data_IF_563617483363
#
_entry.id   IF_563617483363
#
_cell.length_a   1.000
_cell.length_b   1.000
_cell.length_c   1.000
_cell.angle_alpha   90.00
_cell.angle_beta   90.00
_cell.angle_gamma   90.00
#
_symmetry.space_group_name_H-M   'P 1'
#
loop_
_entity.id
_entity.type
_entity.pdbx_description
1 polymer ?
#
# COMPACT_ATOMS: atom_id res chain seq x y z
N UNK A 1 12.34 16.38 -12.69
CA UNK A 1 12.79 15.24 -11.18
C UNK A 1 11.35 14.24 -11.27
N UNK A 2 11.86 13.18 -11.12
CA UNK A 2 10.93 11.83 -10.45
C UNK A 2 10.62 11.83 -9.15
N UNK A 3 9.62 12.39 -8.04
CA UNK A 3 9.57 12.21 -7.07
C UNK A 3 9.97 10.68 -6.49
N UNK A 4 11.04 10.75 -5.77
CA UNK A 4 11.25 8.69 -5.26
C UNK A 4 9.97 8.49 -4.63
N UNK A 5 9.42 7.66 -5.05
CA UNK A 5 8.07 6.78 -4.01
C UNK A 5 8.63 5.66 -3.58
N UNK A 6 8.46 5.75 -2.44
CA UNK A 6 8.55 4.69 -1.72
C UNK A 6 7.26 3.73 -1.43
N UNK A 7 7.61 2.74 -1.04
CA UNK A 7 6.41 1.21 -1.26
C UNK A 7 6.33 1.25 0.66
N UNK A 8 4.79 0.98 0.50
CA UNK A 8 4.67 0.91 2.20
C UNK A 8 5.35 0.22 3.22
N UNK A 9 5.94 -0.62 2.52
CA UNK A 9 6.80 -1.60 3.46
C UNK A 9 8.17 -0.92 4.09
N UNK A 10 8.57 -0.23 3.44
CA UNK A 10 9.51 0.93 3.06
C UNK A 10 9.48 1.69 3.88
N UNK A 11 8.38 2.23 3.97
CA UNK A 11 7.70 3.79 4.74
C UNK A 11 7.60 3.31 6.00
N UNK A 12 7.15 1.95 6.29
CA UNK A 12 6.96 1.27 7.57
C UNK A 12 8.34 0.94 8.51
N UNK A 13 9.06 0.61 7.87
CA UNK A 13 10.71 0.17 8.09
C UNK A 13 11.51 1.87 8.74
N UNK A 14 11.14 2.91 7.12
CA UNK A 14 11.81 4.10 7.73
C UNK A 14 11.55 4.66 9.32
N UNK A 15 9.98 4.78 9.30
CA UNK A 15 9.52 4.92 10.59
C UNK A 15 10.01 4.42 11.78
N UNK A 16 10.30 3.10 11.55
CA UNK A 16 10.73 1.98 12.88
C UNK A 16 11.94 2.79 13.27
N UNK A 17 13.12 3.09 11.75
CA UNK A 17 14.30 3.25 12.04
C UNK A 17 14.35 4.93 12.78
N UNK A 18 13.66 5.90 12.09
CA UNK A 18 13.39 7.17 13.33
C UNK A 18 13.20 7.13 14.73
N UNK A 19 11.73 5.62 15.12
CA UNK A 19 12.06 5.70 16.44
C UNK A 19 12.68 5.15 17.47
N UNK A 20 14.43 4.11 16.63
CA UNK A 20 15.40 3.80 17.14
C UNK A 20 15.91 5.17 17.21
N UNK A 21 15.95 5.92 16.54
CA UNK A 21 17.30 6.95 16.72
C UNK A 21 16.53 7.86 17.71
N UNK A 22 15.12 7.98 17.61
CA UNK A 22 14.69 8.78 18.33
C UNK A 22 14.93 8.71 20.11
N UNK A 23 14.68 7.27 20.29
CA UNK A 23 15.10 6.83 21.56
C UNK A 23 16.50 6.90 21.93
N UNK A 24 17.48 6.80 21.00
CA UNK A 24 18.66 7.35 21.60
C UNK A 24 19.16 8.54 21.56
N UNK A 25 17.86 9.22 22.00
CA UNK A 25 18.37 10.90 21.86
C UNK A 25 18.42 11.52 20.97
N UNK A 26 17.92 11.08 19.06
CA UNK A 26 18.80 12.15 18.01
C UNK A 26 17.26 12.37 18.24
N UNK A 27 17.11 14.11 17.35
CA UNK A 27 15.77 14.74 16.95
C UNK A 27 15.22 14.17 15.83
N UNK A 28 14.05 14.62 15.90
CA UNK A 28 12.89 14.22 14.54
C UNK A 28 13.53 14.69 13.70
N UNK A 29 14.20 16.62 13.56
CA UNK A 29 14.95 16.78 12.41
C UNK A 29 15.57 15.35 12.08
N UNK A 30 16.65 14.92 12.95
CA UNK A 30 17.76 14.07 12.65
C UNK A 30 17.56 13.09 12.14
N UNK A 31 16.27 12.50 12.73
CA UNK A 31 15.68 11.31 12.31
C UNK A 31 15.39 10.92 10.44
N UNK A 32 14.66 12.36 10.38
CA UNK A 32 14.06 12.45 9.25
C UNK A 32 15.10 12.32 8.03
N UNK A 33 16.27 13.50 7.99
CA UNK A 33 17.17 13.33 7.65
C UNK A 33 18.05 12.10 7.56
N UNK A 34 18.50 10.75 8.25
CA UNK A 34 18.82 9.78 8.19
C UNK A 34 18.08 8.88 7.42
N UNK A 35 16.48 8.98 6.85
CA UNK A 35 16.19 7.95 6.34
C UNK A 35 15.87 8.77 5.12
N UNK A 36 16.53 9.60 4.61
CA UNK A 36 16.34 10.32 3.28
C UNK A 36 15.11 11.42 3.15
N UNK A 37 14.29 11.78 4.19
CA UNK A 37 12.81 12.41 3.80
C UNK A 37 13.31 14.27 4.64
N UNK A 38 12.08 14.95 4.63
CA UNK A 38 11.70 15.83 5.78
C UNK A 38 11.04 15.88 6.37
N UNK A 39 10.97 16.58 7.44
CA UNK A 39 10.30 16.59 8.33
C UNK A 39 8.68 16.73 8.13
N UNK A 40 8.52 17.27 7.00
CA UNK A 40 6.66 17.01 6.45
C UNK A 40 6.41 16.14 6.32
N UNK A 41 7.28 15.34 5.19
CA UNK A 41 7.41 14.16 4.84
C UNK A 41 7.27 13.05 5.91
N UNK A 42 7.36 13.15 6.98
CA UNK A 42 8.23 12.31 7.74
C UNK A 42 6.84 12.01 8.67
N UNK A 43 5.85 13.31 8.73
CA UNK A 43 4.96 13.50 10.23
C UNK A 43 3.84 13.00 9.31
N UNK A 44 3.81 13.20 7.94
CA UNK A 44 2.58 12.82 6.65
C UNK A 44 2.69 11.03 7.14
N UNK A 45 3.80 10.57 6.88
CA UNK A 45 4.13 8.90 6.86
C UNK A 45 3.85 8.97 8.29
N UNK A 46 4.04 9.29 9.55
CA UNK A 46 3.58 8.63 11.00
C UNK A 46 2.17 9.08 10.58
N UNK A 47 1.40 9.85 9.92
CA UNK A 47 0.04 10.05 10.71
C UNK A 47 -1.31 8.37 9.77
N UNK A 48 0.10 8.25 8.25
CA UNK A 48 -0.50 7.51 7.43
C UNK A 48 -0.40 5.88 7.61
N UNK A 49 0.75 5.67 8.41
CA UNK A 49 1.65 4.61 8.62
C UNK A 49 1.74 4.24 9.97
N UNK A 50 2.05 5.20 10.96
CA UNK A 50 2.28 5.21 12.66
C UNK A 50 2.23 4.04 13.40
N UNK A 51 1.34 3.24 12.98
CA UNK A 51 0.39 2.30 14.02
C UNK A 51 0.32 1.01 13.33
N UNK A 52 0.94 0.70 12.17
CA UNK A 52 0.98 -0.53 11.36
C UNK A 52 2.27 -1.24 11.15
N UNK A 53 2.34 -2.52 11.87
CA UNK A 53 3.85 -3.13 11.58
C UNK A 53 4.24 -3.62 10.06
N UNK A 54 5.07 -3.22 9.67
CA UNK A 54 5.43 -4.29 8.71
C UNK A 54 4.97 -5.26 8.08
N UNK A 55 4.16 -5.97 9.08
CA UNK A 55 3.60 -7.53 8.55
C UNK A 55 2.03 -7.19 8.13
N UNK A 56 1.24 -6.26 8.80
CA UNK A 56 0.30 -5.97 8.64
C UNK A 56 0.22 -4.91 7.28
N UNK A 57 1.35 -4.32 6.67
CA UNK A 57 1.12 -3.28 5.66
C UNK A 57 1.32 -4.62 4.35
N UNK A 58 2.43 -5.43 4.90
CA UNK A 58 2.73 -6.68 4.25
C UNK A 58 1.09 -7.46 3.55
N UNK A 59 0.61 -7.92 4.70
CA UNK A 59 -1.09 -8.06 4.45
C UNK A 59 -2.27 -7.79 3.92
N UNK A 60 -2.07 -6.48 4.14
CA UNK A 60 -3.23 -5.58 3.71
C UNK A 60 -2.98 -5.77 1.83
N UNK A 61 -1.54 -5.05 1.57
CA UNK A 61 -1.13 -5.40 0.03
C UNK A 61 -1.62 -6.71 -0.62
N UNK A 62 -1.32 -7.69 0.17
CA UNK A 62 -1.45 -9.08 -0.35
C UNK A 62 -3.06 -8.94 -0.92
N UNK A 63 -3.88 -8.55 0.45
CA UNK A 63 -5.18 -8.71 0.19
C UNK A 63 -5.77 -7.59 -0.86
N UNK A 64 -5.49 -6.70 -0.96
CA UNK A 64 -5.76 -5.85 -2.01
C UNK A 64 -5.05 -6.66 -3.55
N UNK A 65 -3.96 -7.14 -3.49
CA UNK A 65 -3.94 -7.75 -4.69
C UNK A 65 -5.14 -9.15 -5.04
N UNK A 66 -5.50 -9.86 -3.87
CA UNK A 66 -6.56 -10.81 -3.98
C UNK A 66 -7.90 -10.10 -4.23
N UNK A 67 -8.24 -9.07 -3.91
CA UNK A 67 -9.27 -8.90 -4.14
C UNK A 67 -9.41 -8.27 -5.61
N UNK A 68 -8.41 -7.55 -5.96
CA UNK A 68 -8.09 -7.11 -7.64
C UNK A 68 -8.41 -8.02 -8.61
N UNK A 69 -7.71 -9.90 -8.13
CA UNK A 69 -7.74 -10.97 -9.14
C UNK A 69 -9.45 -11.54 -9.00
N UNK A 70 -9.80 -11.24 -7.30
CA UNK A 70 -11.32 -11.58 -7.48
C UNK A 70 -12.51 -10.56 -8.04
N UNK A 71 -11.84 -9.65 -8.21
CA UNK A 71 -13.16 -8.59 -9.15
C UNK A 71 -12.58 -8.98 -10.51
N UNK A 72 -11.70 -9.14 -10.93
CA UNK A 72 -11.38 -9.57 -12.37
C UNK A 72 -12.25 -10.68 -12.67
N UNK A 73 -11.90 -11.77 -12.31
CA UNK A 73 -12.51 -13.26 -12.52
C UNK A 73 -14.28 -12.86 -12.38
N UNK A 74 -14.41 -12.08 -11.28
CA UNK A 74 -16.14 -12.08 -11.18
C UNK A 74 -16.92 -11.36 -12.67
N UNK A 75 -16.05 -10.70 -13.13
CA UNK A 75 -16.52 -9.47 -14.38
C UNK A 75 -16.21 -10.57 -15.41
N UNK A 76 -15.22 -11.16 -15.78
CA UNK A 76 -14.87 -12.50 -16.53
C UNK A 76 -16.04 -13.52 -16.46
N UNK A 77 -16.45 -14.16 -15.22
CA UNK A 77 -17.54 -15.24 -15.58
C UNK A 77 -19.08 -14.00 -16.05
N UNK A 78 -19.08 -12.70 -15.40
CA UNK A 78 -20.35 -12.31 -15.29
C UNK A 78 -20.44 -11.72 -17.20
N UNK A 79 -19.42 -11.53 -17.52
CA UNK A 79 -19.54 -11.67 -19.21
C UNK A 79 -20.14 -12.52 -19.99
N UNK A 80 -19.03 -13.94 -19.88
CA UNK A 80 -19.66 -15.28 -19.91
C UNK A 80 -21.03 -15.19 -19.72
N UNK A 81 -21.54 -15.62 -18.66
CA UNK A 81 -22.75 -15.52 -18.58
C UNK A 81 -23.91 -14.92 -19.21
N UNK A 82 -23.58 -13.28 -19.38
CA UNK A 82 -24.29 -12.63 -20.37
C UNK A 82 -24.38 -13.29 -22.21
N UNK A 83 -23.14 -13.82 -22.41
CA UNK A 83 -22.92 -14.16 -23.56
C UNK A 83 -23.57 -15.64 -23.93
N UNK A 84 -23.69 -16.38 -23.33
CA UNK A 84 -24.53 -17.64 -23.03
C UNK A 84 -25.80 -17.39 -23.06
N UNK A 85 -26.39 -16.45 -22.26
CA UNK A 85 -27.64 -15.99 -21.93
C UNK A 85 -28.34 -15.60 -23.47
N UNK A 86 -27.81 -14.84 -23.88
CA UNK A 86 -28.12 -14.10 -25.28
C UNK A 86 -27.73 -15.39 -26.16
N UNK A 87 -26.95 -16.02 -26.60
CA UNK A 87 -26.89 -17.33 -27.73
C UNK A 87 -28.03 -18.42 -27.03
N UNK A 88 -28.34 -18.13 -25.82
CA UNK A 88 -29.57 -19.51 -25.48
C UNK A 88 -30.78 -18.81 -25.72
N UNK A 89 -30.95 -17.34 -25.61
CA UNK A 89 -31.72 -16.71 -25.90
C UNK A 89 -32.59 -16.59 -27.41
N UNK A 90 -31.08 -17.42 -28.18
CA UNK A 90 -31.80 -17.27 -29.98
C UNK A 90 -32.11 -16.56 -30.61
N UNK A 91 -31.19 -15.02 -30.56
CA UNK A 91 -31.45 -13.37 -30.77
C UNK A 91 -29.79 -13.67 -31.98
N UNK A 92 -30.26 -14.11 -32.62
CA UNK A 92 -29.41 -14.94 -34.02
C UNK A 92 -29.57 -13.70 -35.19
#
# INVERSE_FOLDING_TARGET
MAKKQHKPEEIVAKLRQVEVLTAQGKTVSEGARAIGVTEATYYRWRSEYGGRSLDQVKRLKLLEQENGRLRKAVAELTLEKLVLKEAASGNY
#
